data_IF_134181863236
#
_entry.id   IF_134181863236
#
_cell.length_a   1.000
_cell.length_b   1.000
_cell.length_c   1.000
_cell.angle_alpha   90.00
_cell.angle_beta   90.00
_cell.angle_gamma   90.00
#
_symmetry.space_group_name_H-M   'P 1'
#
loop_
_entity.id
_entity.type
_entity.pdbx_description
1 polymer ?
#
# COMPACT_ATOMS: atom_id res chain seq x y z
N UNK A 1 11.64 -14.65 16.19
CA UNK A 1 12.00 -14.64 15.10
C UNK A 1 13.40 -14.44 15.35
N UNK A 2 14.30 -15.23 14.48
CA UNK A 2 15.81 -15.03 14.51
C UNK A 2 16.13 -13.49 13.94
N UNK A 3 17.33 -12.77 14.32
CA UNK A 3 17.49 -11.85 13.37
C UNK A 3 17.38 -12.09 12.30
N UNK A 4 18.41 -12.78 11.74
CA UNK A 4 18.86 -13.53 9.97
C UNK A 4 17.69 -13.32 9.52
N UNK A 5 16.25 -13.83 9.84
CA UNK A 5 15.06 -13.91 9.20
C UNK A 5 13.99 -12.93 9.12
N UNK A 6 14.62 -12.04 9.79
CA UNK A 6 14.20 -10.65 9.42
C UNK A 6 14.52 -9.82 8.61
N UNK A 7 15.95 -10.11 8.56
CA UNK A 7 16.59 -9.07 7.49
C UNK A 7 16.18 -9.77 6.54
N UNK A 8 16.35 -10.96 5.77
CA UNK A 8 16.18 -11.92 4.83
C UNK A 8 14.58 -11.17 4.27
N UNK A 9 13.63 -11.24 5.10
CA UNK A 9 11.91 -11.05 4.83
C UNK A 9 12.27 -9.49 4.32
N UNK A 10 12.93 -8.34 5.10
CA UNK A 10 13.33 -7.10 4.69
C UNK A 10 14.06 -7.11 3.45
N UNK A 11 14.83 -7.42 3.12
CA UNK A 11 15.50 -7.95 1.56
C UNK A 11 14.21 -8.79 0.65
N UNK A 12 13.82 -9.48 0.92
CA UNK A 12 12.74 -9.58 -0.32
C UNK A 12 11.00 -8.45 -0.40
N UNK A 13 10.87 -8.22 0.90
CA UNK A 13 10.03 -7.03 1.01
C UNK A 13 10.52 -6.07 -0.25
N UNK A 14 11.44 -5.48 -0.62
CA UNK A 14 11.92 -4.64 -0.72
C UNK A 14 12.33 -4.56 -2.18
N UNK A 15 12.57 -6.43 -2.55
CA UNK A 15 12.91 -6.48 -4.24
C UNK A 15 11.25 -6.03 -4.61
N UNK A 16 10.53 -7.05 -4.02
CA UNK A 16 9.40 -7.52 -4.42
C UNK A 16 8.46 -5.99 -4.56
N UNK A 17 8.53 -4.87 -3.50
CA UNK A 17 8.10 -3.69 -3.42
C UNK A 17 8.73 -2.65 -4.65
N UNK A 18 10.02 -2.61 -5.23
CA UNK A 18 11.02 -2.12 -5.92
C UNK A 18 10.60 -2.48 -7.22
N UNK A 19 10.20 -3.36 -7.45
CA UNK A 19 9.91 -4.07 -8.68
C UNK A 19 8.76 -4.05 -9.05
N UNK A 20 7.87 -3.66 -8.25
CA UNK A 20 6.07 -3.38 -8.59
C UNK A 20 6.13 -3.00 -9.29
N UNK A 21 6.51 -1.30 -9.35
CA UNK A 21 6.67 0.04 -10.13
C UNK A 21 6.38 -0.21 -11.35
N UNK A 22 8.30 -0.45 -11.95
CA UNK A 22 7.98 -1.38 -13.39
C UNK A 22 7.58 -2.61 -13.88
N UNK A 23 7.05 -3.66 -13.23
CA UNK A 23 6.27 -4.01 -13.58
C UNK A 23 4.82 -3.87 -13.85
N UNK A 24 4.10 -2.89 -13.17
CA UNK A 24 2.40 -2.30 -13.53
C UNK A 24 2.96 -1.22 -14.59
N UNK A 25 3.49 -0.61 -14.68
CA UNK A 25 4.01 0.13 -15.73
C UNK A 25 4.12 -0.74 -17.30
N UNK A 26 4.70 -1.63 -17.32
CA UNK A 26 4.76 -2.28 -18.30
C UNK A 26 3.51 -3.34 -18.64
N UNK A 27 2.75 -3.61 -17.64
CA UNK A 27 1.48 -4.23 -17.33
C UNK A 27 0.57 -3.57 -18.07
N UNK A 28 0.55 -2.25 -17.91
CA UNK A 28 -0.41 -1.49 -18.56
C UNK A 28 -0.31 -0.67 -20.19
N UNK A 29 0.89 -0.88 -20.37
CA UNK A 29 1.22 -1.03 -22.26
C UNK A 29 -0.12 -2.33 -22.60
N UNK A 30 -0.36 -3.48 -22.19
CA UNK A 30 -1.18 -4.36 -22.94
C UNK A 30 -2.56 -4.45 -21.81
N UNK A 31 -2.85 -3.89 -20.96
CA UNK A 31 -3.69 -4.19 -20.47
C UNK A 31 -4.48 -2.97 -19.66
N UNK A 32 -6.14 -2.67 -19.40
CA UNK A 32 -6.70 -2.08 -18.67
C UNK A 32 -6.18 -1.90 -17.43
N UNK A 33 -6.00 -0.27 -16.80
CA UNK A 33 -5.62 -0.46 -15.64
C UNK A 33 -6.01 -0.85 -14.49
N UNK A 34 -7.51 -1.00 -14.52
CA UNK A 34 -8.81 -1.69 -13.28
C UNK A 34 -8.52 -3.10 -13.49
N UNK A 35 -8.98 -3.20 -14.81
CA UNK A 35 -8.93 -5.08 -14.95
C UNK A 35 -6.99 -5.37 -14.30
N UNK A 36 -5.85 -4.80 -14.57
CA UNK A 36 -4.63 -5.14 -14.37
C UNK A 36 -4.51 -4.99 -12.65
N UNK A 37 -5.46 -4.58 -12.29
CA UNK A 37 -5.54 -4.30 -10.31
C UNK A 37 -5.99 -5.23 -9.97
N UNK A 38 -7.17 -5.58 -11.19
CA UNK A 38 -8.57 -6.43 -10.19
C UNK A 38 -7.73 -7.80 -10.68
N UNK A 39 -7.22 -8.34 -11.71
CA UNK A 39 -6.88 -9.79 -12.00
C UNK A 39 -5.60 -9.86 -10.79
N UNK A 40 -4.36 -9.03 -10.35
CA UNK A 40 -3.84 -8.62 -9.24
C UNK A 40 -4.35 -9.05 -8.09
N UNK A 41 -5.26 -8.58 -7.69
CA UNK A 41 -5.74 -8.45 -6.54
C UNK A 41 -6.87 -9.91 -6.15
N UNK A 42 -7.70 -10.13 -7.41
CA UNK A 42 -8.52 -11.39 -7.43
C UNK A 42 -7.43 -12.68 -6.96
N UNK A 43 -6.27 -12.87 -7.95
CA UNK A 43 -5.34 -13.97 -7.48
C UNK A 43 -4.18 -13.87 -6.23
N UNK A 44 -4.21 -12.73 -5.71
CA UNK A 44 -3.77 -12.29 -4.31
C UNK A 44 -4.97 -12.55 -3.50
N UNK A 45 -6.50 -12.59 -3.32
CA UNK A 45 -7.21 -12.89 -2.78
C UNK A 45 -7.73 -14.40 -2.73
N UNK A 46 -7.59 -14.87 -3.73
CA UNK A 46 -7.56 -16.89 -4.47
C UNK A 46 -6.58 -17.08 -3.03
N UNK A 47 -4.82 -16.54 -3.36
CA UNK A 47 -3.81 -17.22 -2.19
C UNK A 47 -3.89 -16.81 -1.31
N UNK A 48 -4.48 -15.86 -0.73
CA UNK A 48 -4.65 -16.00 0.43
C UNK A 48 -5.63 -16.30 1.41
N UNK A 49 -6.79 -16.56 0.81
CA UNK A 49 -7.99 -17.09 1.46
C UNK A 49 -7.80 -18.69 1.37
N UNK A 50 -6.90 -19.23 0.11
CA UNK A 50 -6.62 -20.29 0.28
C UNK A 50 -5.69 -21.09 1.18
N UNK A 51 -4.86 -20.18 1.54
CA UNK A 51 -3.82 -20.36 2.44
C UNK A 51 -4.50 -20.45 3.93
N UNK A 52 -5.48 -19.35 4.25
CA UNK A 52 -6.26 -19.16 5.33
C UNK A 52 -6.82 -20.22 5.27
N UNK A 53 -7.35 -20.44 4.56
CA UNK A 53 -7.79 -22.07 4.74
C UNK A 53 -7.19 -23.29 5.36
N UNK A 54 -6.33 -23.64 4.73
CA UNK A 54 -5.36 -24.48 5.19
C UNK A 54 -4.77 -23.90 6.29
N UNK A 55 -4.71 -23.31 6.72
CA UNK A 55 -4.19 -22.88 8.19
C UNK A 55 -5.23 -23.22 9.24
N UNK A 56 -6.53 -23.07 9.15
CA UNK A 56 -7.90 -23.33 9.87
C UNK A 56 -8.38 -21.82 10.26
N UNK A 57 -7.80 -21.21 9.63
CA UNK A 57 -7.86 -19.69 10.34
C UNK A 57 -9.56 -19.34 10.28
N UNK A 58 -10.00 -19.29 11.88
CA UNK A 58 -11.75 -19.32 11.63
C UNK A 58 -11.79 -17.59 11.33
N UNK A 59 -12.79 -17.11 10.43
CA UNK A 59 -13.47 -16.18 9.82
C UNK A 59 -14.11 -15.63 10.84
N UNK A 60 -14.18 -14.18 11.03
CA UNK A 60 -14.73 -13.29 11.94
C UNK A 60 -15.98 -13.84 12.08
N UNK A 61 -16.88 -13.74 13.24
CA UNK A 61 -18.25 -13.97 13.11
C UNK A 61 -19.57 -12.76 13.30
N UNK A 62 -18.88 -11.75 13.59
CA UNK A 62 -19.75 -10.83 13.75
C UNK A 62 -19.87 -10.15 12.56
N UNK A 63 -21.04 -9.15 12.08
CA UNK A 63 -21.42 -8.14 11.13
C UNK A 63 -20.18 -7.17 11.33
N UNK A 64 -19.98 -6.41 12.35
CA UNK A 64 -19.40 -5.41 12.52
C UNK A 64 -17.77 -5.90 12.17
N UNK A 65 -17.07 -6.94 12.57
CA UNK A 65 -15.80 -7.45 11.92
C UNK A 65 -15.58 -7.69 10.41
N UNK A 66 -17.09 -7.92 9.65
CA UNK A 66 -17.30 -8.17 7.88
C UNK A 66 -17.14 -6.88 7.64
N UNK A 67 -17.74 -5.68 8.33
CA UNK A 67 -17.86 -4.13 7.56
C UNK A 67 -16.70 -3.58 7.57
N UNK A 68 -15.46 -3.58 8.68
CA UNK A 68 -14.75 -3.53 8.91
C UNK A 68 -13.39 -3.65 8.28
N UNK A 69 -13.47 -4.94 7.57
CA UNK A 69 -12.52 -5.58 7.06
C UNK A 69 -12.93 -4.83 5.09
N UNK A 70 -14.18 -5.12 5.44
CA UNK A 70 -14.35 -4.70 3.82
C UNK A 70 -14.12 -3.19 3.56
N UNK A 71 -14.41 -2.23 4.62
CA UNK A 71 -13.56 -0.72 4.62
C UNK A 71 -12.83 -0.89 4.48
N UNK A 72 -11.57 -1.86 5.28
CA UNK A 72 -10.27 -1.80 4.90
C UNK A 72 -9.78 -1.86 3.03
N UNK A 73 -10.67 -3.17 2.84
CA UNK A 73 -10.48 -3.49 1.44
C UNK A 73 -10.96 -2.49 0.48
N UNK A 74 -12.04 -1.76 0.70
CA UNK A 74 -12.31 -0.84 -0.15
C UNK A 74 -11.26 0.47 -0.37
N UNK A 75 -10.62 0.57 0.88
CA UNK A 75 -9.18 1.50 1.00
C UNK A 75 -8.64 1.24 0.17
N UNK A 76 -7.94 0.14 0.26
CA UNK A 76 -7.01 -1.06 -0.49
C UNK A 76 -7.44 -0.81 -2.12
N UNK A 77 -8.48 -0.98 -2.55
CA UNK A 77 -9.01 -0.98 -3.89
C UNK A 77 -9.11 0.36 -4.41
N UNK A 78 -9.72 1.49 -3.79
CA UNK A 78 -9.47 2.64 -4.22
C UNK A 78 -7.76 3.14 -4.27
N UNK A 79 -7.44 3.12 -3.10
CA UNK A 79 -5.59 3.19 -3.34
C UNK A 79 -5.14 2.97 -4.19
N UNK A 80 -5.24 1.59 -4.77
CA UNK A 80 -4.40 0.91 -6.12
C UNK A 80 -4.86 0.91 -7.19
N UNK A 81 -6.64 1.34 -7.33
CA UNK A 81 -6.90 2.19 -8.63
C UNK A 81 -6.67 3.51 -8.55
N UNK A 82 -6.17 4.77 -7.70
CA UNK A 82 -5.72 5.43 -8.50
C UNK A 82 -4.07 5.81 -8.53
N UNK A 83 -3.62 4.64 -8.00
CA UNK A 83 -2.28 4.18 -8.60
C UNK A 83 -2.57 3.58 -9.82
N UNK A 84 -3.16 2.24 -9.90
CA UNK A 84 -3.26 2.25 -11.56
C UNK A 84 -3.54 2.78 -12.42
N UNK A 85 -4.34 3.94 -12.53
CA UNK A 85 -5.12 4.70 -13.36
C UNK A 85 -3.86 5.93 -13.40
N UNK A 86 -3.28 6.53 -12.25
CA UNK A 86 -2.36 7.69 -12.61
C UNK A 86 -0.86 7.28 -13.26
N UNK A 87 -0.64 6.28 -13.12
CA UNK A 87 0.58 4.96 -13.91
C UNK A 87 0.51 5.40 -15.44
N UNK A 88 -0.66 5.57 -15.63
CA UNK A 88 -0.82 5.29 -17.10
C UNK A 88 -0.50 6.76 -17.99
N UNK A 89 -0.44 7.86 -16.81
CA UNK A 89 0.37 9.25 -17.41
C UNK A 89 1.71 9.42 -17.01
N UNK A 90 2.23 8.86 -16.13
CA UNK A 90 3.04 9.18 -14.64
C UNK A 90 4.37 7.94 -15.30
N UNK A 91 5.55 8.26 -14.77
CA UNK A 91 6.62 7.10 -14.90
C UNK A 91 6.52 6.60 -13.73
N UNK A 92 6.92 4.97 -13.35
CA UNK A 92 6.93 4.21 -12.48
C UNK A 92 8.02 5.06 -11.78
N UNK A 93 8.90 5.92 -11.52
CA UNK A 93 9.65 6.13 -10.64
C UNK A 93 8.85 7.42 -10.15
N UNK A 94 8.40 8.14 -10.59
CA UNK A 94 7.32 9.33 -10.45
C UNK A 94 6.18 8.56 -9.07
N UNK A 95 5.55 7.33 -9.82
CA UNK A 95 5.01 6.60 -9.02
C UNK A 95 5.59 5.97 -7.64
N UNK A 96 6.62 5.65 -7.09
CA UNK A 96 7.13 5.17 -6.30
C UNK A 96 7.30 6.30 -5.39
N UNK A 97 8.03 7.51 -5.88
CA UNK A 97 8.40 8.65 -5.09
C UNK A 97 6.64 9.34 -4.45
N UNK A 98 6.00 9.51 -5.32
CA UNK A 98 4.69 9.90 -5.00
C UNK A 98 4.01 8.75 -4.03
N UNK A 99 4.13 7.62 -3.52
CA UNK A 99 3.72 6.55 -2.66
C UNK A 99 4.58 6.56 -1.48
N UNK A 100 6.16 6.92 -1.81
CA UNK A 100 6.95 6.86 -0.46
C UNK A 100 6.50 8.08 0.35
N UNK A 101 5.26 8.85 0.39
CA UNK A 101 4.60 9.85 1.03
C UNK A 101 3.78 8.87 2.09
N UNK A 102 3.34 7.53 1.55
CA UNK A 102 2.58 7.13 2.80
C UNK A 102 2.98 7.09 4.00
N UNK A 103 4.09 6.28 4.53
CA UNK A 103 5.08 6.28 5.83
C UNK A 103 4.71 7.92 6.53
N UNK A 104 5.08 9.36 6.01
CA UNK A 104 4.45 10.65 6.09
C UNK A 104 2.97 10.51 6.46
N UNK A 105 1.95 10.54 5.62
CA UNK A 105 0.75 10.37 6.14
C UNK A 105 0.23 9.24 7.30
N UNK A 106 0.81 8.13 7.71
CA UNK A 106 0.84 7.17 8.40
C UNK A 106 1.21 7.57 9.56
N UNK A 107 2.53 8.39 9.75
CA UNK A 107 2.81 8.58 11.11
C UNK A 107 2.28 9.91 11.22
N UNK A 108 1.38 10.92 10.64
CA UNK A 108 0.65 11.87 10.96
C UNK A 108 -0.91 10.98 11.64
N UNK A 109 -1.32 10.73 10.77
CA UNK A 109 -2.60 10.11 10.84
C UNK A 109 -2.73 8.77 12.15
N UNK A 110 -1.42 8.17 12.73
CA UNK A 110 -1.31 7.47 13.38
C UNK A 110 -1.21 8.37 15.36
N UNK A 111 -0.26 9.48 15.17
CA UNK A 111 -0.33 10.55 15.75
C UNK A 111 -1.66 10.78 16.54
N UNK A 112 -2.62 11.13 15.59
CA UNK A 112 -4.12 11.59 16.05
C UNK A 112 -4.91 10.93 16.36
N UNK A 113 -4.89 9.35 15.46
CA UNK A 113 -5.59 8.28 15.87
C UNK A 113 -5.63 7.23 16.95
N UNK A 114 -4.25 7.03 17.33
CA UNK A 114 -3.38 5.88 18.24
C UNK A 114 -2.76 6.66 19.24
N UNK A 115 -3.67 6.74 20.47
CA UNK A 115 -2.80 7.28 21.63
C UNK A 115 -1.68 6.91 22.09
N UNK A 116 -1.14 5.75 21.63
CA UNK A 116 0.32 5.16 22.12
C UNK A 116 0.98 5.82 21.39
N UNK A 117 0.57 6.04 20.27
CA UNK A 117 1.65 6.39 18.62
C UNK A 117 2.08 7.91 18.88
N UNK A 118 3.03 8.21 19.69
CA UNK A 118 3.63 9.54 19.51
C UNK A 118 4.51 9.72 18.24
N UNK A 119 4.54 10.96 17.58
CA UNK A 119 5.61 11.36 17.02
C UNK A 119 6.54 12.45 17.48
N UNK A 120 8.22 10.66 17.23
CA UNK A 120 9.54 11.00 17.79
C UNK A 120 9.86 11.77 16.87
N UNK A 121 11.08 12.37 17.24
CA UNK A 121 12.14 13.37 16.58
C UNK A 121 12.71 12.16 15.52
N UNK A 122 13.17 11.02 16.11
CA UNK A 122 13.83 9.97 14.92
C UNK A 122 12.72 9.30 14.34
N UNK A 123 11.34 9.02 14.59
CA UNK A 123 10.56 9.13 13.45
C UNK A 123 10.37 9.56 12.36
N UNK A 124 10.50 10.75 12.61
CA UNK A 124 10.05 11.58 11.78
C UNK A 124 11.47 12.10 10.89
N UNK A 125 12.74 12.34 11.27
CA UNK A 125 13.63 12.05 10.77
C UNK A 125 13.90 11.18 9.92
N UNK A 126 13.67 9.38 9.99
CA UNK A 126 14.01 8.56 9.59
C UNK A 126 12.94 8.57 8.08
N UNK A 127 11.53 9.18 8.37
CA UNK A 127 10.85 9.29 7.73
C UNK A 127 11.17 10.41 6.30
N UNK A 128 11.57 11.09 7.15
CA UNK A 128 12.50 12.46 5.93
C UNK A 128 13.62 11.68 4.95
N UNK A 129 14.34 11.09 6.09
CA UNK A 129 15.49 10.23 4.83
C UNK A 129 15.17 9.56 4.01
N UNK A 130 14.07 8.58 4.38
CA UNK A 130 13.68 7.68 3.35
C UNK A 130 12.84 8.32 2.29
N UNK A 131 12.13 9.04 2.61
CA UNK A 131 11.12 10.15 1.05
C UNK A 131 12.47 10.73 0.51
N UNK A 132 13.29 11.31 0.92
CA UNK A 132 14.62 11.98 0.10
C UNK A 132 15.54 11.19 -0.74
N UNK A 133 15.93 9.93 0.14
CA UNK A 133 16.27 9.02 -0.58
C UNK A 133 15.52 8.72 -1.91
N UNK A 134 14.47 8.19 -1.53
CA UNK A 134 13.44 7.71 -2.53
C UNK A 134 13.54 8.76 -4.28
N UNK A 135 13.55 10.14 -3.54
CA UNK A 135 13.67 11.15 -4.46
C UNK A 135 14.73 11.49 -5.18
N UNK A 136 15.66 11.10 -4.54
CA UNK A 136 17.04 11.24 -5.01
C UNK A 136 17.13 10.08 -6.10
N UNK A 137 16.59 8.91 -5.66
CA UNK A 137 16.67 7.71 -6.74
C UNK A 137 16.16 8.14 -8.00
N UNK A 138 15.09 8.42 -7.82
CA UNK A 138 14.00 8.82 -9.44
C UNK A 138 13.85 10.58 -9.31
N UNK A 139 15.41 10.82 -9.34
CA UNK A 139 15.20 12.32 -9.21
C UNK A 139 14.52 12.61 -10.96
N UNK A 140 15.33 12.05 -12.04
CA UNK A 140 15.62 12.18 -13.43
C UNK A 140 13.93 11.93 -13.57
N UNK A 141 13.08 11.69 -13.11
CA UNK A 141 11.57 10.82 -13.61
C UNK A 141 10.13 11.79 -12.87
N UNK A 142 10.92 13.01 -12.11
CA UNK A 142 10.23 13.80 -11.75
C UNK A 142 9.26 14.90 -12.27
N UNK A 143 9.37 14.81 -13.67
CA UNK A 143 9.51 15.67 -15.01
C UNK A 143 7.51 15.62 -14.84
N UNK A 144 7.10 16.68 -15.11
CA UNK A 144 5.43 17.05 -15.28
C UNK A 144 5.81 17.92 -17.08
N UNK A 145 5.80 17.25 -17.79
CA UNK A 145 5.59 18.17 -19.21
C UNK A 145 4.34 18.37 -19.48
N UNK A 146 3.31 18.02 -19.03
CA UNK A 146 1.48 18.05 -19.94
C UNK A 146 0.88 18.06 -18.68
N UNK A 147 -0.48 18.84 -18.61
CA UNK A 147 -1.53 18.57 -17.85
C UNK A 147 -1.86 17.46 -17.14
N UNK A 148 -1.92 16.33 -17.63
CA UNK A 148 -2.34 14.82 -17.44
C UNK A 148 -1.18 13.93 -17.27
N UNK A 149 -0.22 14.86 -17.31
CA UNK A 149 1.03 13.78 -15.77
C UNK A 149 0.99 14.36 -14.66
N UNK A 150 0.29 15.95 -14.51
CA UNK A 150 -0.28 16.64 -13.45
C UNK A 150 -1.46 16.31 -12.97
N UNK A 151 -2.07 15.46 -13.71
CA UNK A 151 -3.39 14.89 -13.04
C UNK A 151 -3.28 14.09 -12.53
N UNK A 152 -2.26 12.86 -13.38
CA UNK A 152 -2.12 11.65 -12.92
C UNK A 152 -1.21 11.53 -11.69
N UNK A 153 -0.29 12.62 -11.30
CA UNK A 153 0.78 12.45 -10.42
C UNK A 153 -0.67 13.03 -8.88
N UNK A 154 -1.20 13.55 -9.14
CA UNK A 154 -2.02 14.16 -8.29
C UNK A 154 -3.15 13.15 -7.50
N UNK A 155 -3.56 12.36 -8.92
CA UNK A 155 -4.32 11.43 -8.33
C UNK A 155 -4.17 10.07 -7.65
N UNK A 156 -2.24 9.60 -8.41
CA UNK A 156 -1.36 9.27 -7.49
C UNK A 156 -1.15 9.51 -6.05
N UNK A 157 -1.34 10.84 -5.75
CA UNK A 157 -1.21 11.19 -4.46
C UNK A 157 -2.13 11.19 -3.49
N UNK A 158 -3.70 10.50 -4.55
CA UNK A 158 -4.62 10.34 -3.52
C UNK A 158 -4.45 8.79 -2.27
N UNK A 159 -3.82 7.93 -3.34
CA UNK A 159 -3.19 6.73 -2.63
C UNK A 159 -2.88 6.39 -1.44
N UNK A 160 -1.24 7.00 -1.30
CA UNK A 160 -0.86 7.30 0.07
C UNK A 160 -1.52 7.36 1.15
N UNK A 161 -2.52 8.49 1.14
CA UNK A 161 -3.66 9.21 1.77
C UNK A 161 -4.75 7.79 2.28
N UNK A 162 -5.07 7.10 1.55
CA UNK A 162 -6.25 6.42 1.49
C UNK A 162 -5.75 5.18 2.09
N UNK A 163 -4.47 4.82 2.21
CA UNK A 163 -3.96 3.27 2.47
C UNK A 163 -3.83 3.46 3.54
N UNK A 164 -2.98 4.84 4.16
CA UNK A 164 -2.76 5.35 5.74
C UNK A 164 -3.47 5.09 6.17
N UNK A 165 -4.95 5.78 5.89
CA UNK A 165 -6.33 5.27 7.09
C UNK A 165 -6.21 4.14 7.11
N UNK A 166 -6.30 3.08 5.59
CA UNK A 166 -6.55 1.99 6.32
C UNK A 166 -5.25 1.07 7.62
N UNK A 167 -4.26 1.29 6.94
CA UNK A 167 -3.38 0.89 7.59
C UNK A 167 -3.23 1.40 9.26
N UNK A 168 -3.76 2.67 9.85
CA UNK A 168 -3.91 3.20 10.87
C UNK A 168 -5.10 2.37 11.75
N UNK A 169 -6.50 2.11 10.52
CA UNK A 169 -7.70 1.44 10.94
C UNK A 169 -7.31 -0.17 11.55
N UNK A 170 -6.43 -0.72 10.68
CA UNK A 170 -6.08 -1.99 10.79
C UNK A 170 -4.98 -1.70 12.45
N UNK A 171 -4.43 -0.82 12.43
CA UNK A 171 -3.65 -0.74 13.61
C UNK A 171 -4.83 -0.61 14.99
N UNK A 172 -5.55 0.47 14.71
CA UNK A 172 -6.64 0.64 16.00
C UNK A 172 -7.44 -0.23 16.05
N UNK A 173 -7.83 -1.15 15.40
CA UNK A 173 -9.14 -2.44 15.54
C UNK A 173 -8.91 -3.43 15.12
N UNK A 174 -7.82 -3.86 14.78
CA UNK A 174 -7.21 -4.76 13.81
C UNK A 174 -6.77 -5.53 15.06
N UNK A 175 -6.08 -5.47 15.64
CA UNK A 175 -5.70 -6.21 16.79
C UNK A 175 -6.45 -7.88 17.03
N UNK A 176 -7.40 -8.14 16.86
CA UNK A 176 -8.25 -9.09 17.28
C UNK A 176 -8.13 -9.83 16.43
N UNK A 177 -8.08 -9.59 15.62
CA UNK A 177 -8.28 -10.03 13.79
C UNK A 177 -6.66 -11.24 13.89
N UNK A 178 -6.89 -12.40 13.51
CA UNK A 178 -5.73 -13.11 13.05
C UNK A 178 -5.01 -12.50 11.79
N UNK A 179 -3.62 -12.84 11.80
CA UNK A 179 -2.61 -12.05 10.80
C UNK A 179 -3.49 -12.21 9.34
N UNK A 180 -3.79 -13.33 8.87
CA UNK A 180 -4.31 -13.47 7.47
C UNK A 180 -5.68 -13.29 7.54
N UNK A 181 -6.60 -13.11 8.32
CA UNK A 181 -8.02 -12.39 8.25
C UNK A 181 -7.68 -10.75 7.81
N UNK A 182 -6.58 -10.34 8.30
CA UNK A 182 -6.41 -9.08 8.21
C UNK A 182 -5.67 -8.68 6.87
N UNK A 183 -5.39 -9.89 5.99
CA UNK A 183 -4.76 -9.41 4.61
C UNK A 183 -5.39 -9.90 3.68
N UNK A 184 -6.02 -11.03 3.98
CA UNK A 184 -7.24 -11.83 3.02
C UNK A 184 -8.58 -11.32 2.44
N UNK A 185 -8.87 -11.33 3.65
CA UNK A 185 -10.81 -10.59 3.40
C UNK A 185 -10.77 -9.73 2.77
N UNK A 186 -9.31 -8.51 3.37
CA UNK A 186 -9.41 -7.29 1.98
C UNK A 186 -8.94 -7.11 0.64
N UNK A 187 -8.30 -8.66 0.53
CA UNK A 187 -8.33 -8.50 -0.76
C UNK A 187 -8.75 -9.54 -1.68
N UNK A 188 -10.04 -9.96 -0.82
CA UNK A 188 -10.82 -11.12 -2.07
C UNK A 188 -12.44 -9.93 -1.61
#
# INVERSE_FOLDING_TARGET
>A
MSRTVSFISLGLLCLVWGSTWPIIKIGLEAVPPFLAAGVRFLIAGIVLFGLSWLQGVRLPKTFRAHFGLLCIGVGIGLSYGAVYWGQQYIPAGLSAVLFATNPLFVMLLAHVAVDSEAITWRKFVGVLLGFFGVVFIFQDDLQLPNRLNVIGAAVTLISPVVVSLSNVGIKKWGYHFHPYNLTALPMT
#
